data_IF_913288266445
#
_entry.id   IF_913288266445
#
_cell.length_a   1.000
_cell.length_b   1.000
_cell.length_c   1.000
_cell.angle_alpha   90.00
_cell.angle_beta   90.00
_cell.angle_gamma   90.00
#
_symmetry.space_group_name_H-M   'P 1'
#
loop_
_entity.id
_entity.type
_entity.pdbx_description
1 polymer ?
#
# COMPACT_ATOMS: atom_id res chain seq x y z
N UNK A 1 19.52 -21.52 -45.97
CA UNK A 1 20.37 -20.39 -44.64
C UNK A 1 19.46 -19.90 -43.97
N UNK A 2 19.22 -20.86 -42.71
CA UNK A 2 18.34 -20.27 -41.81
C UNK A 2 18.56 -19.57 -40.78
N UNK A 3 18.38 -17.82 -40.71
CA UNK A 3 19.41 -16.95 -40.18
C UNK A 3 18.38 -17.11 -38.94
N UNK A 4 19.11 -17.96 -38.00
CA UNK A 4 18.72 -17.79 -36.58
C UNK A 4 18.39 -16.30 -35.84
N UNK A 5 17.00 -15.94 -35.97
CA UNK A 5 17.14 -14.23 -35.58
C UNK A 5 17.31 -14.55 -34.29
N UNK A 6 18.50 -13.99 -33.61
CA UNK A 6 18.71 -14.16 -32.22
C UNK A 6 18.21 -12.56 -32.07
N UNK A 7 16.73 -12.53 -30.61
CA UNK A 7 15.89 -12.33 -30.44
C UNK A 7 16.52 -10.45 -29.64
N UNK A 8 17.27 -9.99 -29.85
CA UNK A 8 18.21 -9.03 -29.43
C UNK A 8 17.06 -7.38 -28.94
N UNK A 9 15.82 -7.74 -29.72
CA UNK A 9 15.00 -6.64 -29.85
C UNK A 9 14.00 -7.25 -29.73
N UNK A 10 13.09 -7.51 -28.91
CA UNK A 10 11.76 -8.05 -28.57
C UNK A 10 11.01 -7.27 -27.48
N UNK A 11 9.81 -6.82 -27.86
CA UNK A 11 8.94 -6.13 -26.60
C UNK A 11 8.89 -6.99 -25.29
N UNK A 12 9.49 -6.54 -24.40
CA UNK A 12 9.56 -7.23 -22.96
C UNK A 12 8.56 -7.13 -22.05
N UNK A 13 7.03 -7.87 -22.84
CA UNK A 13 5.77 -7.63 -22.08
C UNK A 13 5.84 -8.77 -20.57
N UNK A 14 6.11 -8.15 -19.63
CA UNK A 14 6.20 -9.24 -18.70
C UNK A 14 4.69 -8.92 -18.18
N UNK A 15 4.49 -10.57 -17.26
CA UNK A 15 2.60 -10.70 -16.94
C UNK A 15 3.16 -11.34 -15.47
N UNK A 16 2.35 -10.93 -14.56
CA UNK A 16 2.54 -11.52 -13.20
C UNK A 16 1.50 -11.23 -12.75
N UNK A 17 0.47 -13.04 -12.46
CA UNK A 17 -0.56 -13.11 -11.53
C UNK A 17 -0.22 -13.03 -10.43
N UNK A 18 -1.04 -12.07 -9.30
CA UNK A 18 -1.06 -11.93 -7.85
C UNK A 18 -2.19 -12.84 -7.39
N UNK A 19 -1.69 -13.37 -6.94
CA UNK A 19 -3.34 -14.25 -5.67
C UNK A 19 -2.91 -14.28 -4.68
N UNK A 20 -4.11 -13.96 -3.59
CA UNK A 20 -4.18 -14.26 -2.19
C UNK A 20 -3.82 -15.37 -1.91
N UNK A 21 -3.84 -16.51 -0.99
CA UNK A 21 -4.39 -17.25 -0.52
C UNK A 21 -5.47 -16.69 0.82
N UNK A 22 -6.45 -17.73 0.97
CA UNK A 22 -7.11 -17.48 2.25
C UNK A 22 -7.03 -17.06 3.54
N UNK A 23 -5.68 -16.44 4.24
CA UNK A 23 -4.79 -16.79 5.10
C UNK A 23 -3.86 -15.77 4.99
N UNK A 24 -3.17 -15.67 3.91
CA UNK A 24 -2.23 -14.29 3.47
C UNK A 24 -2.89 -12.95 3.67
N UNK A 25 -2.32 -12.02 3.36
CA UNK A 25 -2.65 -10.21 2.76
C UNK A 25 -1.26 -10.55 2.01
N UNK A 26 -1.29 -10.35 0.39
CA UNK A 26 -0.05 -9.78 -0.43
C UNK A 26 -0.23 -8.48 -0.37
N UNK A 27 1.21 -7.84 0.06
CA UNK A 27 1.56 -6.37 0.40
C UNK A 27 2.66 -6.74 -0.30
N UNK A 28 2.49 -5.27 -1.93
CA UNK A 28 3.45 -4.89 -2.31
C UNK A 28 4.32 -3.46 -1.78
N UNK A 29 5.06 -3.84 -1.01
CA UNK A 29 5.66 -2.39 -0.87
C UNK A 29 6.18 -0.87 -1.36
N UNK A 30 5.98 0.53 -1.02
CA UNK A 30 6.02 1.16 -1.88
C UNK A 30 7.68 0.98 -2.71
N UNK A 31 7.43 1.19 -4.37
CA UNK A 31 8.46 0.94 -5.02
C UNK A 31 7.82 1.50 -6.53
N UNK A 32 9.04 1.70 -6.77
CA UNK A 32 9.29 2.34 -8.31
C UNK A 32 9.82 1.90 -9.40
N UNK A 33 9.65 1.58 -10.84
CA UNK A 33 9.93 0.63 -11.37
C UNK A 33 10.27 1.69 -12.85
N UNK A 34 11.22 1.10 -13.49
CA UNK A 34 11.27 1.89 -15.21
C UNK A 34 9.76 1.20 -16.07
N UNK A 35 9.07 0.54 -15.91
CA UNK A 35 8.24 -0.07 -16.24
C UNK A 35 7.50 0.77 -16.48
N UNK A 36 6.55 0.88 -17.33
CA UNK A 36 4.85 1.16 -17.57
C UNK A 36 4.15 -0.28 -16.68
N UNK A 37 2.98 0.30 -16.12
CA UNK A 37 2.36 -1.16 -15.30
C UNK A 37 1.21 -0.96 -15.51
N UNK A 38 0.59 -1.79 -15.91
CA UNK A 38 -1.52 -1.97 -15.32
C UNK A 38 -1.41 -3.11 -14.98
N UNK A 39 -2.28 -2.82 -13.90
CA UNK A 39 -2.59 -3.64 -12.81
C UNK A 39 -4.35 -3.82 -13.22
N UNK A 40 -4.69 -4.87 -13.40
CA UNK A 40 -5.95 -5.05 -13.53
C UNK A 40 -6.59 -6.14 -11.91
N UNK A 41 -7.62 -5.95 -11.67
CA UNK A 41 -8.67 -6.49 -10.46
C UNK A 41 -9.62 -7.36 -10.97
N UNK A 42 -9.37 -8.85 -10.58
CA UNK A 42 -10.81 -9.85 -11.37
C UNK A 42 -11.30 -10.04 -10.62
N UNK A 43 -11.22 -10.35 -8.74
CA UNK A 43 -11.46 -11.14 -7.75
C UNK A 43 -11.62 -10.21 -6.60
N UNK A 44 -12.17 -10.06 -6.08
CA UNK A 44 -11.85 -9.75 -4.41
C UNK A 44 -11.56 -7.79 -4.28
N UNK A 45 -10.50 -7.45 -3.33
CA UNK A 45 -10.64 -5.96 -3.09
C UNK A 45 -9.10 -5.69 -3.00
N UNK A 46 -8.35 -4.73 -3.83
CA UNK A 46 -7.55 -4.51 -3.84
C UNK A 46 -7.46 -2.88 -3.20
N UNK A 47 -6.39 -2.27 -2.87
CA UNK A 47 -5.71 -0.74 -2.18
C UNK A 47 -4.73 -0.53 -2.91
N UNK A 48 -4.81 0.32 -3.72
CA UNK A 48 -3.53 0.88 -4.59
C UNK A 48 -2.89 2.02 -3.89
N UNK A 49 -1.59 2.33 -3.41
CA UNK A 49 -1.56 4.08 -3.53
C UNK A 49 -0.32 4.09 -4.57
N UNK A 50 -0.66 5.22 -4.86
CA UNK A 50 0.25 6.07 -6.14
C UNK A 50 0.55 6.98 -5.70
N UNK A 51 1.53 7.40 -5.47
CA UNK A 51 2.49 8.57 -5.07
C UNK A 51 1.57 9.10 -4.10
N UNK A 52 0.39 10.30 -3.85
CA UNK A 52 0.15 10.65 -3.10
C UNK A 52 -1.91 10.45 -2.88
N UNK A 53 -2.06 9.37 -3.69
CA UNK A 53 -3.57 8.78 -4.01
C UNK A 53 -3.61 7.55 -3.71
N UNK A 54 -5.05 6.91 -3.12
CA UNK A 54 -5.56 5.73 -2.93
C UNK A 54 -6.40 5.63 -3.31
N UNK A 55 -6.10 4.39 -4.04
CA UNK A 55 -7.35 3.88 -5.05
C UNK A 55 -7.78 2.13 -4.53
N UNK A 56 -9.35 2.50 -4.47
CA UNK A 56 -9.60 1.02 -3.92
C UNK A 56 -10.62 0.34 -5.33
N UNK A 57 -10.08 -0.91 -5.53
CA UNK A 57 -10.08 -1.16 -6.62
C UNK A 57 -11.25 -2.29 -6.35
N UNK A 58 -12.63 -2.09 -7.86
CA UNK A 58 -13.57 -3.20 -7.53
C UNK A 58 -12.72 -3.99 -8.69
N UNK A 59 -14.00 -5.29 -8.62
CA UNK A 59 -13.24 -6.31 -10.29
C UNK A 59 -13.75 -5.96 -11.22
N UNK A 60 -12.81 -5.73 -12.21
CA UNK A 60 -13.19 -5.17 -13.72
C UNK A 60 -12.64 -3.77 -13.85
N UNK A 61 -11.49 -3.00 -12.54
CA UNK A 61 -11.29 -1.72 -12.45
C UNK A 61 -9.97 -1.88 -12.95
N UNK A 62 -8.87 -1.54 -13.37
CA UNK A 62 -7.51 -0.87 -13.57
C UNK A 62 -7.18 -0.02 -13.53
N UNK A 63 -5.72 -0.07 -12.64
CA UNK A 63 -5.14 1.27 -12.49
C UNK A 63 -3.67 0.45 -13.41
N UNK A 64 -3.35 1.84 -13.87
CA UNK A 64 -2.17 2.52 -14.94
C UNK A 64 -1.22 3.13 -13.85
N UNK A 65 0.41 2.92 -14.05
CA UNK A 65 1.34 3.43 -13.34
C UNK A 65 2.43 3.88 -14.51
N UNK A 66 3.05 5.30 -14.34
CA UNK A 66 3.70 5.59 -14.63
C UNK A 66 5.24 5.10 -14.45
N UNK A 67 5.88 5.03 -14.98
CA UNK A 67 7.80 4.40 -14.47
C UNK A 67 8.31 5.72 -13.83
N UNK A 68 7.82 6.67 -13.70
CA UNK A 68 7.56 8.04 -12.63
C UNK A 68 6.82 8.33 -11.48
N UNK A 69 6.26 7.25 -11.17
CA UNK A 69 5.31 6.84 -9.77
C UNK A 69 5.56 6.41 -8.81
N UNK A 70 5.38 6.37 -7.77
CA UNK A 70 6.12 5.72 -6.50
C UNK A 70 4.93 5.06 -6.22
N UNK A 71 4.55 3.45 -6.00
CA UNK A 71 3.85 3.16 -5.24
C UNK A 71 4.13 1.78 -4.98
N UNK A 72 2.40 1.12 -4.08
CA UNK A 72 2.38 -0.08 -3.11
C UNK A 72 0.60 -0.18 -3.55
N UNK A 73 0.92 -1.79 -3.48
CA UNK A 73 -0.19 -2.01 -3.21
C UNK A 73 -0.60 -3.30 -1.88
N UNK A 74 -1.89 -3.48 -1.82
CA UNK A 74 -2.47 -4.50 -0.74
C UNK A 74 -3.48 -4.95 -1.72
N UNK A 75 -3.54 -6.49 -1.53
CA UNK A 75 -4.88 -7.25 -1.94
C UNK A 75 -5.28 -7.71 -0.85
N UNK A 76 -6.79 -7.44 -0.33
CA UNK A 76 -7.24 -7.61 0.67
C UNK A 76 -8.13 -8.54 0.58
N UNK A 77 -8.52 -9.79 1.34
CA UNK A 77 -9.83 -10.86 1.57
C UNK A 77 -9.03 -12.25 0.44
N UNK A 78 -9.99 -12.97 1.02
CA UNK A 78 -9.55 -14.42 0.62
C UNK A 78 -10.12 -14.63 -1.02
N UNK A 79 -9.70 -14.95 -2.06
CA UNK A 79 -9.85 -15.43 -2.94
C UNK A 79 -9.71 -13.86 -4.13
N UNK A 80 -8.70 -13.11 -3.31
CA UNK A 80 -8.66 -12.12 -4.18
C UNK A 80 -7.22 -12.28 -5.76
N UNK A 81 -7.43 -11.95 -6.79
CA UNK A 81 -7.28 -11.82 -7.79
C UNK A 81 -6.84 -11.08 -8.26
N UNK A 82 -5.37 -10.44 -9.19
CA UNK A 82 -5.49 -9.46 -9.88
C UNK A 82 -4.07 -10.09 -10.99
N UNK A 83 -4.09 -9.34 -12.24
CA UNK A 83 -2.50 -9.80 -13.03
C UNK A 83 -2.45 -8.10 -13.50
N UNK A 84 -1.22 -8.24 -12.89
CA UNK A 84 -0.25 -6.71 -13.22
C UNK A 84 1.16 -7.45 -14.71
N UNK A 85 0.49 -6.30 -15.64
CA UNK A 85 1.36 -6.15 -17.11
C UNK A 85 2.41 -4.91 -16.71
N UNK A 86 3.30 -5.47 -17.25
CA UNK A 86 4.83 -4.29 -16.95
C UNK A 86 5.55 -4.64 -18.36
N UNK A 87 5.95 -3.35 -19.07
CA UNK A 87 6.49 -3.14 -20.35
C UNK A 87 7.52 -2.21 -19.83
N UNK A 88 8.31 -2.11 -20.73
CA UNK A 88 9.12 -0.48 -20.86
C UNK A 88 8.51 0.32 -22.15
N UNK A 89 8.64 1.72 -21.77
CA UNK A 89 8.22 2.28 -22.75
C UNK A 89 8.32 2.68 -23.86
N UNK A 90 9.82 2.14 -24.01
CA UNK A 90 11.05 2.57 -24.95
C UNK A 90 11.27 1.32 -25.89
N UNK A 91 10.62 -0.25 -25.31
CA UNK A 91 10.47 -0.90 -26.38
C UNK A 91 9.35 -1.09 -27.27
N UNK A 92 8.36 -0.55 -26.94
CA UNK A 92 6.90 -0.23 -27.78
C UNK A 92 7.48 1.06 -28.83
N UNK A 93 8.47 1.92 -28.73
CA UNK A 93 8.84 3.29 -29.36
C UNK A 93 9.65 2.50 -30.82
N UNK A 94 10.40 1.36 -30.36
CA UNK A 94 11.11 1.00 -31.83
C UNK A 94 10.14 -0.06 -32.38
N UNK A 95 9.52 -0.66 -31.99
CA UNK A 95 8.81 -2.28 -32.63
C UNK A 95 7.47 -1.45 -33.39
N UNK A 96 6.59 -0.67 -32.88
CA UNK A 96 5.26 -0.39 -33.32
C UNK A 96 4.85 0.43 -33.51
N UNK A 97 5.00 2.27 -32.89
CA UNK A 97 3.99 3.02 -33.20
C UNK A 97 4.96 4.62 -33.36
N UNK A 98 5.51 4.74 -34.47
CA UNK A 98 6.24 5.91 -34.43
C UNK A 98 4.91 7.17 -34.55
N UNK A 99 3.33 6.63 -35.31
CA UNK A 99 2.02 6.90 -35.64
C UNK A 99 1.26 7.30 -35.07
N UNK A 100 1.26 6.83 -33.88
CA UNK A 100 0.05 6.53 -32.81
C UNK A 100 0.58 6.78 -31.17
N UNK A 101 0.03 7.59 -30.50
CA UNK A 101 0.08 7.67 -29.06
C UNK A 101 -0.74 6.43 -28.00
N UNK A 102 0.08 5.25 -27.93
CA UNK A 102 -0.76 4.50 -27.31
C UNK A 102 0.08 4.67 -25.58
N UNK A 103 0.52 5.30 -25.40
CA UNK A 103 1.27 5.77 -23.95
C UNK A 103 0.34 6.73 -23.77
N UNK A 104 -0.62 7.45 -23.68
CA UNK A 104 -1.23 8.62 -23.62
C UNK A 104 -1.75 8.68 -22.44
N UNK A 105 -2.37 7.20 -21.75
CA UNK A 105 -2.95 7.55 -20.69
C UNK A 105 -2.21 7.68 -19.38
N UNK A 106 -0.90 6.98 -20.02
CA UNK A 106 0.03 6.72 -18.39
C UNK A 106 1.39 8.22 -18.42
N UNK A 107 1.21 9.08 -19.64
CA UNK A 107 1.71 10.19 -19.73
C UNK A 107 1.48 11.59 -19.54
N UNK A 108 0.02 11.64 -20.06
CA UNK A 108 -0.69 12.87 -20.65
C UNK A 108 -1.71 12.88 -19.09
N UNK A 109 -1.03 12.80 -17.96
CA UNK A 109 -1.88 12.93 -16.97
C UNK A 109 -0.96 13.36 -15.57
N UNK A 110 -1.52 14.45 -14.62
CA UNK A 110 -0.32 14.60 -13.40
C UNK A 110 -0.07 13.30 -12.73
N UNK A 111 1.12 13.13 -12.27
CA UNK A 111 1.44 11.74 -11.08
C UNK A 111 0.34 11.65 -9.93
N UNK A 112 0.11 10.10 -9.68
CA UNK A 112 -0.82 10.13 -8.80
C UNK A 112 -2.24 10.58 -8.81
N UNK A 113 -2.49 10.98 -10.43
CA UNK A 113 -4.07 11.24 -10.50
C UNK A 113 -4.74 10.77 -11.90
N UNK A 114 -5.90 10.43 -11.82
CA UNK A 114 -6.41 9.54 -13.09
C UNK A 114 -5.55 8.42 -13.48
N UNK A 115 -5.15 7.72 -12.17
CA UNK A 115 -4.62 6.49 -12.54
C UNK A 115 -5.43 4.87 -12.20
N UNK A 116 -6.88 5.26 -12.27
CA UNK A 116 -8.51 4.20 -12.12
C UNK A 116 -8.51 4.39 -13.72
N UNK A 117 -8.82 3.56 -14.25
CA UNK A 117 -9.56 3.35 -15.42
C UNK A 117 -10.68 2.36 -14.89
N UNK A 118 -11.95 2.41 -14.99
CA UNK A 118 -13.52 1.61 -14.51
C UNK A 118 -13.59 1.24 -16.64
N UNK A 119 -13.20 -0.15 -16.29
CA UNK A 119 -13.57 -0.66 -17.81
C UNK A 119 -15.49 -1.25 -17.67
N UNK A 120 -15.97 -0.12 -19.04
CA UNK A 120 -17.41 -0.03 -19.14
C UNK A 120 -17.64 -1.73 -19.53
N UNK A 121 -19.06 -2.28 -18.91
CA UNK A 121 -19.12 -3.82 -18.50
C UNK A 121 -19.26 -4.35 -20.14
N UNK A 122 -19.56 -3.63 -21.32
CA UNK A 122 -19.39 -3.87 -22.39
C UNK A 122 -18.26 -4.17 -23.62
N UNK A 123 -17.23 -3.68 -23.00
CA UNK A 123 -16.10 -4.14 -23.06
C UNK A 123 -15.30 -5.05 -22.19
N UNK A 124 -16.13 -5.48 -21.16
CA UNK A 124 -15.38 -5.84 -20.25
C UNK A 124 -14.46 -7.71 -20.98
N UNK A 125 -15.58 -8.60 -21.17
CA UNK A 125 -15.08 -9.84 -22.02
C UNK A 125 -13.73 -9.08 -23.03
N UNK A 126 -13.83 -8.60 -23.75
CA UNK A 126 -12.84 -8.36 -24.88
C UNK A 126 -11.83 -8.15 -23.93
N UNK A 127 -12.00 -7.29 -23.31
CA UNK A 127 -10.52 -6.86 -22.80
C UNK A 127 -9.99 -7.86 -21.69
N UNK A 128 -10.73 -8.50 -21.19
CA UNK A 128 -10.07 -10.23 -20.36
C UNK A 128 -9.43 -10.87 -21.49
N UNK A 129 -10.24 -11.17 -22.82
CA UNK A 129 -10.18 -12.17 -23.67
C UNK A 129 -8.87 -11.70 -24.23
N UNK A 130 -7.98 -10.46 -24.57
CA UNK A 130 -6.92 -9.77 -24.25
C UNK A 130 -5.92 -10.14 -23.60
N UNK A 131 -6.49 -9.93 -22.29
CA UNK A 131 -5.22 -10.47 -21.19
C UNK A 131 -5.27 -11.99 -21.34
N UNK A 132 -5.96 -12.99 -21.18
CA UNK A 132 -5.53 -14.25 -21.65
C UNK A 132 -4.77 -14.39 -22.47
N UNK A 133 -5.06 -13.78 -23.81
CA UNK A 133 -4.14 -14.19 -25.14
C UNK A 133 -3.11 -13.82 -24.48
N UNK A 134 -2.30 -12.80 -24.01
CA UNK A 134 -1.02 -12.01 -23.52
C UNK A 134 -0.54 -13.10 -22.91
N UNK A 135 -1.37 -13.38 -22.03
CA UNK A 135 -0.56 -14.67 -20.64
C UNK A 135 -0.70 -16.09 -21.44
N UNK A 136 -1.84 -16.36 -22.97
CA UNK A 136 -1.15 -17.52 -23.33
C UNK A 136 -0.20 -17.92 -24.03
N UNK A 137 -0.11 -16.86 -24.79
CA UNK A 137 1.05 -16.92 -25.96
C UNK A 137 2.51 -16.52 -25.46
N UNK A 138 2.80 -15.58 -23.87
CA UNK A 138 3.74 -15.56 -23.12
C UNK A 138 4.28 -16.52 -22.67
N UNK A 139 3.39 -17.67 -22.52
CA UNK A 139 4.18 -19.15 -21.98
C UNK A 139 3.90 -20.27 -23.05
N UNK A 140 4.66 -19.73 -24.39
CA UNK A 140 4.33 -20.44 -25.10
C UNK A 140 5.39 -20.30 -26.31
N UNK A 141 6.68 -20.73 -26.67
CA UNK A 141 7.71 -20.01 -27.43
C UNK A 141 7.54 -20.40 -29.37
N UNK A 142 6.48 -20.51 -29.54
CA UNK A 142 6.30 -21.06 -31.28
C UNK A 142 6.52 -20.13 -32.20
N UNK A 143 6.27 -20.51 -33.06
CA UNK A 143 6.73 -19.75 -34.13
C UNK A 143 5.40 -18.63 -34.37
N UNK A 144 5.39 -17.61 -34.31
CA UNK A 144 4.14 -16.54 -34.41
C UNK A 144 3.83 -16.28 -33.23
N UNK A 145 4.15 -16.90 -31.89
CA UNK A 145 3.23 -16.34 -30.89
C UNK A 145 4.12 -15.05 -30.76
N UNK A 146 4.65 -14.54 -30.54
CA UNK A 146 5.47 -13.09 -30.11
C UNK A 146 4.83 -12.09 -30.93
N UNK A 147 4.30 -12.18 -31.69
CA UNK A 147 3.36 -11.30 -32.68
C UNK A 147 1.90 -11.11 -32.58
N UNK A 148 1.71 -12.97 -32.16
CA UNK A 148 0.55 -12.53 -32.06
C UNK A 148 0.41 -11.76 -29.86
N UNK A 149 1.26 -11.95 -29.02
CA UNK A 149 1.18 -11.45 -27.51
C UNK A 149 1.62 -9.78 -28.34
N UNK A 150 2.75 -9.40 -28.86
CA UNK A 150 2.63 -7.99 -29.14
C UNK A 150 1.46 -7.34 -30.17
N UNK A 151 0.45 -7.51 -30.52
CA UNK A 151 -0.20 -7.56 -31.31
C UNK A 151 -1.86 -7.60 -30.50
N UNK A 152 -1.81 -8.42 -29.93
CA UNK A 152 -2.61 -8.19 -28.50
C UNK A 152 -2.91 -7.41 -27.57
N UNK A 153 -1.14 -7.38 -27.06
CA UNK A 153 -0.87 -6.10 -25.99
C UNK A 153 -1.27 -4.73 -26.49
N UNK A 154 -0.94 -4.10 -28.34
CA UNK A 154 -1.22 -3.21 -28.42
C UNK A 154 -3.06 -3.05 -28.62
N UNK A 155 -3.68 -3.93 -28.60
CA UNK A 155 -4.99 -3.87 -29.23
C UNK A 155 -5.52 -3.35 -27.19
N UNK A 156 -4.71 -4.29 -26.54
CA UNK A 156 -5.43 -3.60 -25.23
C UNK A 156 -5.03 -2.45 -24.75
N UNK A 157 -3.45 -1.88 -25.27
CA UNK A 157 -3.04 -0.63 -24.71
C UNK A 157 -4.14 0.63 -25.37
N UNK A 158 -4.70 0.48 -26.59
CA UNK A 158 -5.83 1.29 -27.56
C UNK A 158 -6.88 1.43 -26.70
N UNK A 159 -7.46 0.23 -26.28
CA UNK A 159 -8.96 -0.16 -26.07
C UNK A 159 -8.90 0.67 -24.14
N UNK A 160 -7.86 0.44 -23.58
CA UNK A 160 -7.76 1.55 -22.54
C UNK A 160 -7.08 3.09 -22.63
N UNK A 161 -6.42 3.29 -23.32
CA UNK A 161 -6.47 5.07 -23.95
C UNK A 161 -7.75 5.50 -24.90
N UNK A 162 -8.62 4.58 -25.41
CA UNK A 162 -10.05 5.13 -25.45
C UNK A 162 -10.71 5.30 -24.85
N UNK A 163 -11.09 4.01 -23.66
CA UNK A 163 -11.96 4.25 -22.17
C UNK A 163 -11.34 5.51 -21.62
N UNK A 164 -9.94 5.93 -21.06
CA UNK A 164 -9.48 7.03 -20.04
C UNK A 164 -9.39 8.00 -20.98
N UNK A 165 -9.57 8.31 -21.82
CA UNK A 165 -9.81 9.45 -23.12
C UNK A 165 -11.66 10.06 -23.26
N UNK A 166 -12.10 9.24 -22.54
CA UNK A 166 -13.68 9.21 -22.49
C UNK A 166 -14.60 8.96 -21.45
N UNK A 167 -13.34 8.86 -21.03
CA UNK A 167 -13.64 8.67 -18.97
C UNK A 167 -13.51 10.35 -18.46
N UNK A 168 -14.47 11.25 -17.64
CA UNK A 168 -14.48 12.04 -16.61
C UNK A 168 -13.46 11.79 -15.80
N UNK A 169 -13.04 12.56 -15.48
CA UNK A 169 -12.04 12.64 -14.34
C UNK A 169 -12.81 11.51 -13.21
N UNK A 170 -11.92 10.50 -12.71
CA UNK A 170 -12.57 9.49 -11.79
C UNK A 170 -12.30 10.47 -10.25
N UNK A 171 -13.47 10.30 -9.70
CA UNK A 171 -13.29 11.27 -8.52
C UNK A 171 -12.60 10.45 -7.66
N UNK A 172 -11.02 10.77 -7.75
CA UNK A 172 -10.11 10.37 -6.35
C UNK A 172 -10.84 10.71 -5.22
N UNK A 173 -11.57 9.17 -4.74
CA UNK A 173 -11.88 8.88 -2.98
C UNK A 173 -10.71 10.07 -2.42
N UNK A 174 -11.57 11.33 -2.14
CA UNK A 174 -11.06 12.21 -1.44
C UNK A 174 -10.29 11.91 -0.36
N UNK A 175 -10.03 11.18 0.34
CA UNK A 175 -8.62 10.67 1.26
C UNK A 175 -7.92 11.52 1.49
N UNK A 176 -7.42 12.06 1.12
CA UNK A 176 -6.17 12.93 1.14
C UNK A 176 -6.94 14.26 1.08
N UNK A 177 -6.28 15.19 2.38
CA UNK A 177 -6.62 16.33 3.11
C UNK A 177 -6.46 16.98 1.62
N UNK A 178 -7.29 18.24 0.88
CA UNK A 178 -6.62 18.84 -0.22
C UNK A 178 -5.59 19.69 0.10
N UNK A 179 -5.29 20.17 1.32
CA UNK A 179 -4.05 21.17 1.66
C UNK A 179 -3.06 19.86 1.60
N UNK A 180 -2.83 18.51 1.52
CA UNK A 180 -1.73 17.61 1.55
C UNK A 180 -1.18 17.37 0.41
N UNK A 181 -2.00 17.09 -0.43
CA UNK A 181 -2.17 17.33 -1.86
C UNK A 181 -0.89 18.11 -2.91
N UNK A 182 -1.39 19.23 -2.65
CA UNK A 182 -0.78 20.82 -2.27
C UNK A 182 1.03 21.14 -1.68
N UNK A 183 0.93 20.31 -0.58
CA UNK A 183 2.22 20.07 0.21
C UNK A 183 2.88 19.04 -0.25
N UNK A 184 2.52 18.20 -0.81
CA UNK A 184 3.41 17.15 -1.73
C UNK A 184 3.75 17.93 -2.96
N UNK A 185 2.61 17.76 -3.64
CA UNK A 185 2.94 18.70 -5.02
C UNK A 185 4.05 19.67 -5.25
N UNK A 186 4.03 20.15 -4.05
CA UNK A 186 5.04 21.37 -4.09
C UNK A 186 6.76 21.14 -3.25
N UNK A 187 6.52 19.99 -2.34
CA UNK A 187 8.15 19.20 -1.82
C UNK A 187 8.70 18.72 -3.13
N UNK A 188 7.84 17.89 -4.08
CA UNK A 188 8.61 17.11 -4.80
C UNK A 188 8.82 18.18 -5.79
N UNK A 189 8.18 19.09 -6.40
CA UNK A 189 8.80 20.05 -7.44
C UNK A 189 9.53 21.00 -6.87
N UNK A 190 9.59 20.89 -5.79
CA UNK A 190 10.89 21.72 -5.19
C UNK A 190 11.96 21.21 -4.29
N UNK A 191 12.48 20.63 -4.25
CA UNK A 191 13.20 19.33 -3.77
C UNK A 191 14.73 20.10 -3.51
N UNK A 192 15.31 20.98 -4.40
CA UNK A 192 16.84 21.29 -3.80
C UNK A 192 16.21 23.07 -3.21
N UNK A 193 15.52 23.32 -2.84
CA UNK A 193 15.11 24.08 -2.05
C UNK A 193 15.00 23.74 -0.57
N UNK A 194 15.23 25.42 0.09
CA UNK A 194 14.11 25.38 1.42
C UNK A 194 12.92 24.35 1.86
N UNK A 195 13.26 23.27 2.16
CA UNK A 195 11.77 22.66 2.76
C UNK A 195 11.77 22.15 4.43
N UNK A 196 12.68 23.10 5.33
CA UNK A 196 12.46 23.08 6.46
C UNK A 196 11.04 22.93 7.06
N UNK A 197 10.77 22.65 8.11
CA UNK A 197 9.31 22.96 8.67
C UNK A 197 8.98 24.06 8.60
N UNK A 198 9.26 24.83 9.27
CA UNK A 198 9.52 26.00 9.43
C UNK A 198 8.88 26.90 7.69
N UNK A 199 9.90 26.63 6.75
CA UNK A 199 9.50 26.96 5.64
C UNK A 199 8.32 26.85 4.58
N UNK A 200 7.85 25.24 5.03
CA UNK A 200 6.37 24.96 4.50
C UNK A 200 5.50 25.39 5.20
N UNK A 201 5.64 24.99 6.81
CA UNK A 201 4.28 25.55 7.75
C UNK A 201 3.69 27.22 7.54
N UNK A 202 5.05 28.10 7.31
CA UNK A 202 5.11 29.69 6.93
C UNK A 202 4.34 29.51 5.57
N UNK A 203 4.85 28.74 3.97
CA UNK A 203 4.30 29.09 2.55
C UNK A 203 2.97 28.40 2.78
N UNK A 204 2.63 27.86 3.70
CA UNK A 204 0.45 26.99 3.36
C UNK A 204 0.30 27.64 4.83
N UNK A 205 0.34 29.11 5.48
CA UNK A 205 -0.32 29.24 6.53
C UNK A 205 -0.63 28.34 7.69
N UNK A 206 0.36 27.37 7.88
CA UNK A 206 -0.27 26.26 8.84
C UNK A 206 0.95 25.98 10.12
N UNK A 207 0.11 25.54 11.17
CA UNK A 207 0.58 25.17 12.56
C UNK A 207 1.71 23.94 11.96
N UNK A 208 3.28 24.07 13.08
CA UNK A 208 3.94 23.29 12.30
C UNK A 208 3.68 21.76 13.29
N UNK A 209 2.72 22.12 13.96
CA UNK A 209 2.54 20.94 14.66
C UNK A 209 1.33 19.63 14.17
N UNK A 210 0.25 20.61 13.35
CA UNK A 210 -0.91 20.38 12.56
C UNK A 210 -0.46 19.20 11.64
N UNK A 211 0.81 20.13 10.84
CA UNK A 211 1.47 19.88 9.52
C UNK A 211 2.62 18.52 10.11
N UNK A 212 2.95 18.42 10.86
CA UNK A 212 3.38 17.36 11.39
C UNK A 212 2.78 15.93 11.06
N UNK A 213 1.33 16.28 12.34
CA UNK A 213 0.65 15.30 12.58
C UNK A 213 -0.83 14.96 10.97
N UNK A 214 -0.81 15.98 10.53
CA UNK A 214 -1.72 15.79 9.12
C UNK A 214 -0.76 15.11 8.16
N UNK A 215 0.43 15.59 7.89
CA UNK A 215 1.68 14.59 7.06
C UNK A 215 1.81 13.48 7.59
N UNK A 216 1.86 12.74 8.82
CA UNK A 216 2.40 11.77 9.24
C UNK A 216 1.12 10.52 9.39
N UNK A 217 -0.02 11.53 9.74
CA UNK A 217 -1.48 10.29 9.52
C UNK A 217 -1.58 10.16 8.16
N UNK A 218 -1.40 10.78 6.59
CA UNK A 218 -1.96 10.10 5.90
C UNK A 218 -0.59 9.37 5.14
N UNK A 219 0.28 10.08 5.10
CA UNK A 219 1.86 9.72 4.31
C UNK A 219 2.11 8.18 5.59
N UNK A 220 2.15 8.45 6.44
CA UNK A 220 2.62 7.31 7.27
C UNK A 220 4.02 7.64 7.80
N UNK A 221 4.82 8.58 7.33
CA UNK A 221 6.64 9.17 7.23
C UNK A 221 6.24 10.60 8.39
N UNK A 222 7.39 10.77 8.47
CA UNK A 222 7.38 12.23 9.09
C UNK A 222 7.82 13.19 8.06
N UNK A 223 7.71 14.09 8.03
CA UNK A 223 8.02 15.49 6.54
C UNK A 223 9.11 15.61 6.67
N UNK A 224 10.64 15.57 7.36
CA UNK A 224 11.65 15.89 6.99
C UNK A 224 11.97 14.24 6.05
N UNK A 225 11.37 12.94 7.08
CA UNK A 225 11.74 11.42 6.67
C UNK A 225 11.61 11.80 4.43
N UNK A 226 10.20 11.84 4.56
CA UNK A 226 9.52 12.16 3.20
C UNK A 226 10.59 12.69 2.44
N UNK A 227 11.01 14.07 2.82
CA UNK A 227 11.60 15.19 2.24
C UNK A 227 13.29 14.31 1.54
N UNK A 228 13.91 13.72 2.61
CA UNK A 228 15.12 13.51 2.45
C UNK A 228 15.29 12.33 1.32
N UNK A 229 13.99 10.85 1.69
CA UNK A 229 13.70 10.40 0.41
C UNK A 229 13.70 10.16 -0.64
N UNK A 230 12.92 11.41 -0.72
CA UNK A 230 12.80 12.11 -2.72
C UNK A 230 13.90 12.53 -2.85
N UNK A 231 14.82 13.21 -2.17
CA UNK A 231 15.87 14.16 -2.27
C UNK A 231 16.99 12.93 -2.70
N UNK A 232 17.23 11.61 -1.87
CA UNK A 232 18.04 10.72 -2.42
C UNK A 232 17.77 9.78 -3.14
N UNK A 233 16.64 9.42 -4.02
CA UNK A 233 15.85 9.12 -5.31
C UNK A 233 16.21 10.18 -6.20
N UNK A 234 16.20 11.15 -6.23
CA UNK A 234 16.56 12.56 -7.26
C UNK A 234 18.11 12.23 -7.49
N UNK A 235 19.02 11.92 -6.86
CA UNK A 235 20.26 12.02 -6.38
C UNK A 235 20.64 10.57 -6.97
N UNK A 236 19.75 9.54 -6.85
CA UNK A 236 20.45 8.03 -7.33
C UNK A 236 19.94 8.50 -9.31
N UNK A 237 18.65 8.73 -9.51
CA UNK A 237 18.42 9.62 -11.02
C UNK A 237 19.33 10.37 -12.07
N UNK A 238 20.22 10.93 -10.79
CA UNK A 238 21.47 12.18 -11.36
C UNK A 238 22.17 11.46 -11.65
N UNK A 239 22.76 10.69 -10.85
CA UNK A 239 23.90 9.74 -10.44
C UNK A 239 23.93 8.75 -11.98
N UNK A 240 22.73 8.21 -11.95
CA UNK A 240 22.60 7.41 -13.19
C UNK A 240 22.54 8.14 -14.63
N UNK A 241 22.25 9.45 -14.62
CA UNK A 241 22.63 10.46 -15.91
C UNK A 241 23.99 11.08 -15.78
N UNK A 242 24.87 10.30 -15.44
CA UNK A 242 25.89 10.98 -15.18
C UNK A 242 26.46 12.07 -14.73
N UNK A 243 25.78 12.34 -13.52
CA UNK A 243 26.03 13.52 -12.91
C UNK A 243 27.31 13.44 -11.95
N UNK A 244 27.65 14.12 -11.59
CA UNK A 244 28.89 13.75 -10.49
C UNK A 244 28.18 14.22 -8.86
N UNK A 245 28.90 13.10 -8.66
CA UNK A 245 28.50 12.69 -6.84
C UNK A 245 28.20 13.97 -6.27
N UNK A 246 29.55 15.35 -6.15
CA UNK A 246 29.06 16.31 -5.57
C UNK A 246 27.82 17.15 -6.30
N UNK A 247 27.78 17.29 -7.96
CA UNK A 247 26.64 18.27 -8.07
C UNK A 247 25.11 17.43 -7.79
N UNK A 248 25.38 15.60 -7.81
CA UNK A 248 23.81 15.36 -7.74
C UNK A 248 23.56 15.99 -6.26
N UNK A 249 24.21 15.88 -4.94
CA UNK A 249 24.27 16.20 -3.88
C UNK A 249 23.20 17.36 -3.74
N UNK A 250 23.93 18.49 -4.32
CA UNK A 250 23.61 20.13 -4.22
C UNK A 250 22.18 19.73 -5.16
N UNK A 251 22.30 19.08 -6.54
CA UNK A 251 20.96 19.12 -7.55
C UNK A 251 19.76 18.70 -6.75
N UNK A 252 19.49 17.66 -6.06
CA UNK A 252 18.57 16.86 -5.19
C UNK A 252 18.44 17.37 -3.28
N UNK A 253 19.04 18.95 -3.24
CA UNK A 253 19.28 19.49 -1.73
C UNK A 253 19.83 19.40 -0.79
N UNK A 254 20.85 18.37 -0.70
CA UNK A 254 21.57 18.65 0.28
C UNK A 254 22.84 19.44 -0.03
N UNK A 255 22.98 20.08 1.33
CA UNK A 255 23.71 21.17 1.43
C UNK A 255 24.70 20.92 1.97
N UNK A 256 24.89 19.63 2.58
CA UNK A 256 26.03 19.33 3.18
C UNK A 256 26.57 17.68 2.71
N UNK A 257 27.79 17.44 2.25
CA UNK A 257 28.40 16.55 1.59
C UNK A 257 28.36 15.25 2.05
N UNK A 258 28.72 15.37 3.56
CA UNK A 258 28.98 14.76 4.15
C UNK A 258 28.07 13.64 4.65
N UNK A 259 26.61 14.75 5.28
CA UNK A 259 25.05 14.20 5.38
C UNK A 259 24.75 12.97 4.43
N UNK A 260 25.06 13.99 3.01
CA UNK A 260 24.21 13.47 1.73
C UNK A 260 25.22 12.10 1.49
N UNK A 261 26.30 11.57 1.79
CA UNK A 261 27.09 10.48 1.56
C UNK A 261 26.54 9.50 2.84
N UNK A 262 26.79 9.85 4.18
CA UNK A 262 25.91 8.68 5.23
C UNK A 262 24.38 8.57 4.78
N UNK A 263 23.49 9.38 4.93
CA UNK A 263 22.03 9.15 4.60
C UNK A 263 22.01 8.40 3.17
N UNK A 264 22.43 8.74 2.21
CA UNK A 264 22.73 8.14 1.19
C UNK A 264 22.90 6.48 1.47
N UNK A 265 24.59 5.95 1.60
CA UNK A 265 24.60 4.88 2.35
C UNK A 265 23.68 4.32 2.88
N UNK A 266 23.05 4.72 3.97
CA UNK A 266 21.36 4.51 4.91
C UNK A 266 20.63 3.68 4.25
N UNK A 267 20.51 4.75 3.14
CA UNK A 267 19.03 4.54 2.20
C UNK A 267 19.52 3.29 0.74
N UNK A 268 20.37 3.39 0.49
CA UNK A 268 20.99 2.23 -0.75
C UNK A 268 21.75 1.37 -0.10
N UNK A 269 22.26 1.49 0.75
CA UNK A 269 23.33 0.26 1.56
C UNK A 269 24.60 0.76 0.93
N UNK A 270 24.47 1.59 0.11
CA UNK A 270 25.85 1.99 -0.93
C UNK A 270 26.60 3.20 -0.55
N UNK A 271 27.86 3.45 -0.86
CA UNK A 271 28.29 4.55 -0.85
C UNK A 271 27.74 5.20 -2.10
N UNK A 272 27.45 6.59 -2.71
CA UNK A 272 27.47 7.39 -3.79
C UNK A 272 28.18 7.03 -5.09
N UNK A 273 29.83 6.38 -4.33
CA UNK A 273 30.63 6.06 -5.81
C UNK A 273 30.78 4.60 -5.73
N UNK A 274 30.22 4.03 -4.76
CA UNK A 274 29.94 2.46 -5.19
C UNK A 274 28.95 2.10 -5.86
N UNK A 275 27.69 2.89 -5.85
CA UNK A 275 26.69 3.28 -6.41
C UNK A 275 27.21 2.92 -7.94
N UNK A 276 27.47 4.40 -7.98
CA UNK A 276 27.69 4.80 -9.23
C UNK A 276 28.71 3.42 -10.34
N UNK A 277 29.63 3.25 -9.33
CA UNK A 277 30.64 2.13 -9.83
C UNK A 277 30.02 0.65 -10.39
N UNK A 278 28.87 0.42 -9.25
CA UNK A 278 28.11 -0.89 -9.58
C UNK A 278 27.05 -1.24 -10.34
N UNK A 279 26.93 0.42 -10.91
CA UNK A 279 25.33 0.14 -11.87
C UNK A 279 25.75 1.19 -12.85
N UNK A 280 26.95 1.56 -13.09
CA UNK A 280 27.36 2.15 -14.22
C UNK A 280 26.90 0.87 -15.55
N UNK A 281 25.72 1.68 -16.44
CA UNK A 281 25.19 0.73 -17.58
C UNK A 281 24.17 -0.39 -16.81
N UNK A 282 23.65 -0.68 -15.90
CA UNK A 282 22.86 -1.59 -15.59
C UNK A 282 21.14 -1.28 -15.36
N UNK A 283 20.03 -1.53 -15.53
CA UNK A 283 18.61 -1.33 -15.24
C UNK A 283 18.09 -1.14 -13.86
N UNK A 284 17.55 -0.15 -13.45
CA UNK A 284 17.05 -0.01 -11.55
C UNK A 284 16.34 -0.62 -10.83
N UNK A 285 15.84 -1.39 -11.95
CA UNK A 285 14.43 -2.63 -10.81
C UNK A 285 15.04 -3.52 -10.10
N UNK A 286 15.97 -4.32 -9.82
CA UNK A 286 16.37 -5.18 -8.46
C UNK A 286 17.27 -4.26 -7.57
N UNK A 287 17.43 -3.10 -7.79
CA UNK A 287 18.22 -2.18 -7.06
C UNK A 287 17.06 -1.49 -6.14
N UNK A 288 16.11 -0.71 -6.28
CA UNK A 288 15.07 -0.02 -5.88
C UNK A 288 14.44 -1.01 -4.82
N UNK A 289 13.90 -1.70 -5.14
CA UNK A 289 13.52 -3.07 -4.39
C UNK A 289 14.12 -3.30 -2.77
N UNK A 290 15.62 -3.22 -3.62
CA UNK A 290 16.68 -4.16 -2.62
C UNK A 290 17.33 -2.81 -1.27
N UNK A 291 16.76 -1.51 -1.61
CA UNK A 291 17.07 0.06 -0.94
C UNK A 291 16.00 -0.18 -0.06
N UNK A 292 14.84 -0.60 -0.59
CA UNK A 292 13.26 -0.30 0.24
C UNK A 292 13.28 -1.46 1.18
N UNK A 293 13.47 -2.59 0.71
CA UNK A 293 13.31 -3.67 1.84
C UNK A 293 14.62 -3.60 3.10
N UNK A 294 15.32 -2.88 2.64
CA UNK A 294 16.58 -2.92 3.88
C UNK A 294 16.41 -1.57 4.85
N UNK A 295 15.51 -0.64 4.00
CA UNK A 295 15.01 0.41 4.75
C UNK A 295 13.77 -0.34 5.17
N UNK A 296 13.05 -0.73 4.88
CA UNK A 296 11.94 -1.18 5.71
C UNK A 296 12.58 -2.25 7.18
N UNK A 297 13.51 -2.86 6.88
CA UNK A 297 13.83 -3.55 8.03
C UNK A 297 15.02 -2.98 8.96
N UNK A 298 15.35 -1.73 8.41
CA UNK A 298 16.11 -0.64 9.38
C UNK A 298 15.51 -0.24 10.22
N UNK A 299 14.33 0.35 9.94
CA UNK A 299 13.38 1.35 10.33
C UNK A 299 12.10 0.78 11.16
N UNK A 300 11.82 -0.64 10.91
CA UNK A 300 10.85 -1.60 11.92
C UNK A 300 11.73 -2.03 12.87
N UNK A 301 13.18 -1.66 12.76
CA UNK A 301 13.62 -2.14 13.88
C UNK A 301 13.70 -0.91 14.55
N UNK A 302 13.96 0.32 14.45
CA UNK A 302 13.84 1.39 14.91
C UNK A 302 12.64 2.03 16.10
N UNK A 303 11.43 1.58 15.64
CA UNK A 303 10.31 2.17 16.26
C UNK A 303 9.30 1.22 16.96
N UNK A 304 9.88 -0.04 17.02
CA UNK A 304 9.29 -1.54 17.03
C UNK A 304 8.02 -1.61 16.48
N UNK A 305 7.11 -2.51 16.93
CA UNK A 305 6.10 -3.06 16.10
C UNK A 305 5.41 -3.20 17.52
N UNK A 306 3.57 -2.68 17.16
CA UNK A 306 2.94 -3.48 18.50
C UNK A 306 2.47 -4.65 18.39
N UNK A 307 2.42 -5.22 19.88
CA UNK A 307 2.05 -6.71 20.11
C UNK A 307 0.96 -6.57 20.78
N UNK A 308 -0.82 -6.26 20.42
CA UNK A 308 -1.65 -6.35 21.50
C UNK A 308 -2.20 -7.35 22.02
N UNK A 309 -2.23 -8.23 23.75
CA UNK A 309 -2.49 -9.45 23.64
C UNK A 309 -4.14 -9.21 24.75
N UNK A 310 -4.84 -9.66 24.68
CA UNK A 310 -5.91 -9.50 25.72
C UNK A 310 -4.71 -10.21 27.01
N UNK A 311 -5.36 -9.72 28.06
CA UNK A 311 -4.50 -10.09 29.16
C UNK A 311 -5.65 -10.93 30.19
N UNK A 312 -6.58 -9.85 30.47
CA UNK A 312 -8.28 -10.25 31.04
C UNK A 312 -9.57 -9.86 30.66
N UNK A 313 -10.38 -10.55 30.63
CA UNK A 313 -11.81 -10.65 30.41
C UNK A 313 -12.94 -10.11 31.79
N UNK A 314 -13.72 -9.57 31.36
CA UNK A 314 -14.71 -9.28 32.81
C UNK A 314 -16.04 -9.09 32.17
N UNK A 315 -16.89 -9.16 32.94
CA UNK A 315 -18.36 -8.87 32.92
C UNK A 315 -19.22 -8.07 33.82
N UNK A 316 -20.51 -7.41 33.00
CA UNK A 316 -21.05 -6.58 34.32
C UNK A 316 -22.64 -7.39 33.79
N UNK A 317 -24.11 -7.80 34.77
CA UNK A 317 -23.68 -7.74 36.31
C UNK A 317 -22.42 -8.91 36.50
N UNK A 318 -21.77 -9.49 37.49
CA UNK A 318 -20.73 -10.09 37.83
C UNK A 318 -21.00 -11.19 37.91
N UNK A 319 -22.51 -11.63 38.15
CA UNK A 319 -23.22 -13.16 38.89
C UNK A 319 -24.49 -13.31 37.60
N UNK A 320 -24.24 -12.76 36.58
CA UNK A 320 -25.75 -12.78 35.63
C UNK A 320 -26.57 -14.37 35.85
N UNK A 321 -27.70 -14.36 35.85
CA UNK A 321 -28.47 -14.87 35.61
C UNK A 321 -29.10 -14.53 34.16
N UNK A 322 -30.06 -16.07 33.82
CA UNK A 322 -30.95 -16.06 32.74
C UNK A 322 -31.77 -15.13 32.40
N UNK A 323 -31.48 -14.22 31.26
CA UNK A 323 -32.38 -13.14 30.83
C UNK A 323 -31.64 -11.98 31.24
N UNK A 324 -30.44 -11.49 31.88
CA UNK A 324 -30.18 -10.50 31.96
C UNK A 324 -29.07 -10.32 30.80
N UNK A 325 -28.95 -8.80 30.32
CA UNK A 325 -27.84 -8.28 29.63
C UNK A 325 -26.87 -7.85 30.32
N UNK A 326 -25.81 -9.01 29.53
CA UNK A 326 -23.90 -8.80 29.89
C UNK A 326 -23.39 -7.98 29.25
N UNK A 327 -22.52 -7.16 29.93
CA UNK A 327 -21.51 -6.27 28.89
C UNK A 327 -20.49 -6.51 29.22
N UNK A 328 -19.97 -7.23 28.38
CA UNK A 328 -18.55 -7.23 28.27
C UNK A 328 -17.40 -6.34 28.61
N UNK A 329 -16.41 -6.52 29.09
CA UNK A 329 -15.23 -6.04 29.03
C UNK A 329 -13.53 -6.32 29.23
N UNK A 330 -12.55 -5.94 28.39
CA UNK A 330 -11.16 -7.14 28.08
C UNK A 330 -10.39 -5.86 28.33
N UNK A 331 -8.95 -6.32 29.20
CA UNK A 331 -7.96 -5.84 29.23
C UNK A 331 -6.53 -5.91 28.07
N UNK A 332 -6.39 -5.34 27.76
CA UNK A 332 -5.66 -4.86 26.40
C UNK A 332 -4.32 -4.42 27.15
N UNK A 333 -3.16 -5.07 26.94
CA UNK A 333 -2.10 -4.73 26.75
C UNK A 333 -1.17 -4.69 25.87
N UNK A 334 0.00 -3.79 25.12
CA UNK A 334 0.63 -3.47 24.14
C UNK A 334 2.03 -4.41 25.09
N UNK A 335 2.37 -5.64 24.43
CA UNK A 335 3.97 -6.16 24.50
C UNK A 335 4.85 -5.95 24.19
N UNK A 336 4.39 -5.64 22.18
CA UNK A 336 5.07 -5.01 21.25
C UNK A 336 6.25 -4.12 21.51
N UNK A 337 7.08 -3.77 20.88
CA UNK A 337 8.14 -2.79 20.97
C UNK A 337 7.89 -1.41 20.65
N UNK A 338 6.70 -1.26 19.86
CA UNK A 338 6.10 0.25 19.40
C UNK A 338 4.83 0.11 19.22
N UNK A 339 4.21 1.55 19.70
CA UNK A 339 3.04 1.93 19.74
C UNK A 339 1.98 1.85 19.09
N UNK A 340 0.87 1.56 19.42
CA UNK A 340 -0.25 1.14 18.33
C UNK A 340 -0.71 3.05 17.38
N UNK A 341 -1.02 2.82 16.12
CA UNK A 341 -1.27 3.89 15.44
C UNK A 341 -1.98 4.96 16.23
N UNK A 342 -1.74 6.35 16.12
CA UNK A 342 -2.67 7.42 16.82
C UNK A 342 -3.84 7.72 15.81
N UNK A 343 -4.98 7.72 16.58
CA UNK A 343 -6.07 7.37 15.16
C UNK A 343 -6.57 6.61 14.97
N UNK A 344 -6.17 5.42 14.88
CA UNK A 344 -6.82 4.06 14.58
C UNK A 344 -6.97 3.44 15.73
N UNK A 345 -8.41 2.81 15.38
CA UNK A 345 -9.62 2.43 16.59
C UNK A 345 -8.85 0.68 16.40
N UNK A 346 -8.64 0.79 18.20
CA UNK A 346 -8.33 -0.41 18.47
C UNK A 346 -9.61 -1.26 19.11
N UNK A 347 -9.93 -1.99 18.03
CA UNK A 347 -10.95 -3.04 18.54
C UNK A 347 -11.07 -4.12 18.96
N UNK A 348 -12.20 -4.45 19.80
CA UNK A 348 -12.52 -5.51 20.32
C UNK A 348 -13.47 -6.36 20.51
N UNK A 349 -13.72 -7.73 19.36
CA UNK A 349 -14.81 -8.87 19.21
C UNK A 349 -14.91 -9.09 21.00
N UNK A 350 -16.07 -9.72 21.34
CA UNK A 350 -16.68 -10.08 22.36
C UNK A 350 -17.63 -11.22 21.79
N UNK A 351 -16.42 -12.64 21.28
CA UNK A 351 -17.62 -13.79 21.23
C UNK A 351 -17.77 -14.61 22.33
N UNK A 352 -19.55 -15.29 21.78
CA UNK A 352 -19.91 -16.46 23.17
C UNK A 352 -20.05 -17.56 22.05
N UNK A 353 -19.74 -18.76 22.46
CA UNK A 353 -19.33 -19.56 21.76
C UNK A 353 -19.15 -19.47 20.32
N UNK A 354 -17.68 -18.91 20.17
CA UNK A 354 -17.38 -19.11 18.82
C UNK A 354 -18.11 -18.02 17.71
N UNK A 355 -19.25 -17.01 18.37
CA UNK A 355 -20.03 -15.95 17.38
C UNK A 355 -20.20 -14.62 18.36
N UNK A 356 -19.68 -13.86 17.47
CA UNK A 356 -19.47 -11.93 18.27
C UNK A 356 -21.15 -11.59 18.32
N UNK A 357 -20.98 -11.25 19.43
CA UNK A 357 -22.13 -10.93 19.89
C UNK A 357 -22.30 -9.46 20.25
N UNK A 358 -21.04 -8.75 20.87
CA UNK A 358 -20.96 -7.21 21.00
C UNK A 358 -19.40 -7.01 20.58
N UNK A 359 -19.01 -5.56 20.62
CA UNK A 359 -17.58 -5.42 20.43
C UNK A 359 -17.85 -3.71 20.93
N UNK A 360 -16.26 -3.71 21.19
CA UNK A 360 -15.38 -2.55 21.29
C UNK A 360 -15.21 -1.36 20.10
N UNK A 361 -15.50 -0.01 19.72
CA UNK A 361 -15.15 0.31 18.59
C UNK A 361 -15.02 1.72 19.05
N UNK A 362 -14.72 2.45 20.04
CA UNK A 362 -14.71 4.00 20.38
C UNK A 362 -13.03 4.49 20.48
N UNK A 363 -12.36 3.51 20.56
CA UNK A 363 -10.62 3.85 21.86
C UNK A 363 -10.11 3.95 20.47
N UNK A 364 -9.52 5.02 20.25
CA UNK A 364 -8.17 5.47 19.21
C UNK A 364 -6.69 6.22 19.72
N UNK A 365 -6.95 6.37 21.18
CA UNK A 365 -6.00 6.56 21.32
C UNK A 365 -4.46 5.72 21.52
N UNK A 366 -3.15 6.12 20.74
CA UNK A 366 -1.95 4.83 21.19
C UNK A 366 -2.01 4.31 22.71
N UNK A 367 -1.88 2.74 22.67
CA UNK A 367 -1.03 2.16 23.38
C UNK A 367 0.00 1.95 23.21
N UNK A 368 0.59 2.73 24.06
CA UNK A 368 2.30 2.72 24.09
C UNK A 368 3.07 1.64 24.40
N UNK A 369 4.08 0.92 24.48
CA UNK A 369 4.91 -0.53 24.59
C UNK A 369 4.53 -0.68 26.48
N UNK A 370 3.60 -1.67 27.30
CA UNK A 370 3.93 -2.06 28.33
C UNK A 370 2.53 -1.23 28.60
N UNK A 371 1.98 -0.16 28.04
CA UNK A 371 0.54 0.15 28.72
C UNK A 371 -0.78 -0.58 28.53
N UNK A 372 -1.60 -0.57 29.32
CA UNK A 372 -2.57 -1.50 29.61
C UNK A 372 -4.08 -0.41 29.02
N UNK A 373 -4.82 -0.58 28.94
CA UNK A 373 -6.18 -0.44 28.51
C UNK A 373 -7.34 -1.37 28.70
N UNK A 374 -8.66 -0.69 30.02
CA UNK A 374 -9.53 -1.54 29.74
C UNK A 374 -10.79 -0.40 28.61
N UNK A 375 -11.01 -1.98 27.76
CA UNK A 375 -11.90 -1.80 26.46
C UNK A 375 -13.63 -2.50 26.97
N UNK A 376 -14.28 -1.99 26.96
CA UNK A 376 -16.17 -2.45 27.46
C UNK A 376 -16.67 -2.05 26.06
N UNK A 377 -17.49 -3.11 25.50
CA UNK A 377 -18.18 -3.22 24.48
C UNK A 377 -19.61 -1.42 24.65
N UNK A 378 -19.16 -1.20 23.36
CA UNK A 378 -20.01 0.15 23.26
C UNK A 378 -20.77 -0.46 22.22
N UNK A 379 -21.10 -1.21 21.16
CA UNK A 379 -21.77 -1.58 20.13
C UNK A 379 -21.94 -3.16 20.35
N UNK A 380 -23.49 -3.91 19.33
CA UNK A 380 -23.48 -5.22 19.16
C UNK A 380 -24.70 -5.19 18.32
N UNK A 381 -25.00 -6.85 17.88
CA UNK A 381 -26.63 -6.81 17.55
C UNK A 381 -27.68 -6.01 17.72
N UNK A 382 -28.29 -5.29 17.12
CA UNK A 382 -29.47 -4.77 17.00
C UNK A 382 -28.97 -3.42 17.90
N UNK A 383 -27.74 -2.90 17.80
CA UNK A 383 -27.65 -1.76 17.94
C UNK A 383 -27.29 -1.78 19.87
N UNK A 384 -27.52 -2.81 20.52
CA UNK A 384 -27.71 -3.34 22.08
C UNK A 384 -25.81 -3.86 22.03
N UNK A 385 -25.17 -3.05 23.50
CA UNK A 385 -24.24 -3.15 23.74
C UNK A 385 -23.49 -4.36 24.51
N UNK A 386 -24.81 -5.30 24.80
CA UNK A 386 -25.03 -5.97 25.61
C UNK A 386 -25.35 -7.44 25.05
N UNK A 387 -24.88 -8.61 25.77
CA UNK A 387 -25.33 -10.07 25.10
C UNK A 387 -26.45 -10.44 26.11
N UNK A 388 -27.58 -10.72 25.36
CA UNK A 388 -28.82 -11.80 26.14
C UNK A 388 -28.43 -12.76 26.70
N UNK A 389 -28.34 -12.98 27.93
CA UNK A 389 -27.77 -14.71 28.62
C UNK A 389 -28.45 -15.65 28.93
N UNK A 390 -28.66 -16.52 27.75
CA UNK A 390 -29.29 -17.53 27.98
C UNK A 390 -28.71 -18.31 28.98
N UNK A 391 -29.66 -19.74 30.06
CA UNK A 391 -28.56 -20.61 31.07
C UNK A 391 -27.89 -21.24 30.41
N UNK A 392 -27.19 -21.98 31.21
CA UNK A 392 -25.97 -23.00 30.31
C UNK A 392 -24.41 -22.44 30.69
N UNK A 393 -23.48 -23.11 30.12
CA UNK A 393 -22.18 -22.87 30.55
C UNK A 393 -21.38 -22.17 29.12
N UNK A 394 -21.08 -20.99 28.70
CA UNK A 394 -20.49 -20.31 27.64
C UNK A 394 -19.36 -20.09 27.51
N UNK A 395 -18.30 -20.21 26.53
CA UNK A 395 -17.23 -19.65 26.00
C UNK A 395 -17.25 -18.20 25.73
N UNK A 396 -16.65 -17.51 26.65
CA UNK A 396 -16.75 -15.80 26.10
C UNK A 396 -15.40 -15.51 25.70
N UNK A 397 -15.08 -15.50 24.32
CA UNK A 397 -13.38 -15.06 23.39
C UNK A 397 -13.45 -13.56 23.76
N UNK A 398 -12.97 -12.63 24.17
CA UNK A 398 -12.17 -11.68 23.61
C UNK A 398 -11.35 -11.92 22.87
N UNK A 399 -11.16 -10.82 21.08
CA UNK A 399 -10.32 -10.84 20.26
C UNK A 399 -9.83 -9.15 19.76
N UNK A 400 -8.69 -8.61 20.85
CA UNK A 400 -8.63 -7.66 20.03
C UNK A 400 -7.77 -7.39 18.53
N UNK A 401 -7.64 -6.50 18.02
CA UNK A 401 -7.84 -6.03 16.80
C UNK A 401 -8.72 -7.04 15.64
N UNK A 402 -9.73 -7.32 16.16
CA UNK A 402 -10.99 -7.95 15.51
C UNK A 402 -10.94 -7.80 13.86
N UNK A 403 -11.21 -7.03 13.30
CA UNK A 403 -10.70 -7.16 12.35
C UNK A 403 -9.90 -6.52 11.46
N UNK A 404 -8.57 -6.70 11.89
CA UNK A 404 -7.43 -6.13 11.82
C UNK A 404 -6.76 -4.69 11.34
N UNK A 405 -7.40 -3.96 12.20
CA UNK A 405 -6.39 -2.87 12.05
C UNK A 405 -5.54 -1.77 11.96
N UNK A 406 -4.80 -3.02 12.97
CA UNK A 406 -3.46 -2.66 13.87
C UNK A 406 -2.23 -3.77 12.92
N UNK A 407 -1.45 -3.50 12.67
CA UNK A 407 -0.04 -4.19 12.30
C UNK A 407 0.77 -4.11 13.49
N UNK A 408 1.02 -5.78 13.93
CA UNK A 408 1.46 -6.18 15.20
C UNK A 408 2.12 -7.11 14.79
N UNK A 409 3.32 -7.52 15.99
CA UNK A 409 4.16 -8.21 15.84
C UNK A 409 3.52 -9.91 15.73
N UNK A 410 2.78 -10.44 16.46
CA UNK A 410 1.77 -11.48 16.66
C UNK A 410 0.65 -11.38 16.56
N UNK A 411 -0.52 -12.51 16.11
CA UNK A 411 -1.66 -12.19 15.85
C UNK A 411 -2.28 -13.63 16.73
N UNK A 412 -1.42 -14.87 16.66
CA UNK A 412 -1.60 -15.93 17.51
C UNK A 412 -2.11 -15.52 19.17
N UNK A 413 -1.71 -14.30 19.71
CA UNK A 413 -1.52 -13.82 21.02
C UNK A 413 -3.02 -12.90 21.29
N UNK A 414 -3.69 -12.51 20.29
CA UNK A 414 -5.19 -11.45 20.36
C UNK A 414 -6.04 -12.27 20.61
N UNK A 415 -6.47 -13.54 21.45
CA UNK A 415 -7.15 -14.06 21.75
C UNK A 415 -7.60 -14.24 23.30
N UNK A 416 -8.15 -14.08 24.25
CA UNK A 416 -8.69 -15.10 25.34
C UNK A 416 -9.74 -15.48 25.32
N UNK A 417 -10.12 -16.45 26.22
CA UNK A 417 -11.18 -17.39 26.30
C UNK A 417 -11.28 -17.73 27.64
N UNK A 418 -12.98 -16.94 28.23
CA UNK A 418 -13.02 -17.58 29.96
C UNK A 418 -14.39 -18.80 29.42
N UNK A 419 -14.76 -19.04 30.70
CA UNK A 419 -16.07 -19.61 30.93
C UNK A 419 -16.47 -18.97 32.02
N UNK A 420 -18.18 -19.02 31.12
CA UNK A 420 -19.25 -17.99 32.32
C UNK A 420 -20.64 -18.91 32.37
N UNK A 421 -20.71 -19.60 33.46
CA UNK A 421 -21.83 -19.94 33.54
C UNK A 421 -22.83 -19.10 34.02
N UNK A 422 -24.42 -19.34 33.46
CA UNK A 422 -25.68 -18.66 33.39
C UNK A 422 -26.39 -19.62 34.43
N UNK A 423 -27.46 -19.05 35.52
CA UNK A 423 -28.15 -20.12 36.22
C UNK A 423 -29.29 -19.62 35.51
N UNK A 424 -30.51 -20.79 35.53
CA UNK A 424 -31.19 -20.41 35.49
C UNK A 424 -32.14 -19.74 36.32
N UNK A 425 -33.33 -18.92 36.09
CA UNK A 425 -34.14 -18.19 36.92
C UNK A 425 -34.99 -19.22 37.41
N UNK A 426 -35.12 -18.95 38.82
CA UNK A 426 -35.79 -20.33 39.38
C UNK A 426 -37.10 -19.54 39.47
#
# INVERSE_FOLDING_TARGET
MFFSYQSQHDVNIKVVPHSNNPVSVLRVHPHLHKDFEIFLLLTGQALFYVENSIYRLKPGQVVIINSEEEHSFLLNGAETEGIEIRFNPSDLYFHAMRIMDTQHCFVDRPKGMRNLIDIPQKQYDNIIGLVNKIRFYGSNESYGYGALKLTSFVELLVHLNVIFMNSEDTKVSKILHDDLQVILNYINNNLSSDLSLESLANRFFMDKFYLCRMFKKYTGYSLHKYIVLKRIFLSKSLLHKGISVTNACHMSGFNDYSNFVKTFKKVSGLSPLQYVKKYAGKSDEEEYNRTYDLFIESYSAAFGMPDLIVTDISWSPENPVECDNVTFSAVIINIGTGSTPAGVITGVGFCVNGYTETWSDNYALPITPGESVLLTANGGNGGIPAWHAPAGVHEITAFVDDIRRINENSRENNKLSKTLIIRSKQ
#
